data_IF_292311517224
#
_entry.id   IF_292311517224
#
_cell.length_a   1.000
_cell.length_b   1.000
_cell.length_c   1.000
_cell.angle_alpha   90.00
_cell.angle_beta   90.00
_cell.angle_gamma   90.00
#
_symmetry.space_group_name_H-M   'P 1'
#
loop_
_entity.id
_entity.type
_entity.pdbx_description
1 polymer ?
#
# COMPACT_ATOMS: atom_id res chain seq x y z
N UNK A 1 -29.05 1.58 16.64
CA UNK A 1 -30.37 0.20 15.85
C UNK A 1 -31.94 1.30 16.99
N UNK A 2 -31.89 2.10 16.88
CA UNK A 2 -33.04 2.96 17.90
C UNK A 2 -33.19 2.58 19.09
N UNK A 3 -32.47 1.76 19.71
CA UNK A 3 -32.43 1.41 21.01
C UNK A 3 -31.55 2.92 21.99
N UNK A 4 -31.36 2.92 23.03
CA UNK A 4 -30.46 3.27 24.08
C UNK A 4 -29.58 2.75 24.53
N UNK A 5 -28.15 3.07 24.14
CA UNK A 5 -26.69 2.50 24.38
C UNK A 5 -26.02 3.36 25.21
N UNK A 6 -24.94 2.50 25.75
CA UNK A 6 -23.97 3.17 25.92
C UNK A 6 -23.09 2.59 25.01
N UNK A 7 -21.91 4.08 24.98
CA UNK A 7 -20.88 3.73 23.93
C UNK A 7 -19.65 3.76 24.61
N UNK A 8 -18.81 2.34 24.70
CA UNK A 8 -17.61 2.57 25.15
C UNK A 8 -16.47 2.70 24.08
N UNK A 9 -15.41 3.88 23.78
CA UNK A 9 -14.56 3.81 22.59
C UNK A 9 -13.39 3.63 23.73
N UNK A 10 -12.47 2.72 22.63
CA UNK A 10 -11.36 2.30 23.11
C UNK A 10 -10.35 2.80 22.35
N UNK A 11 -9.30 3.38 22.72
CA UNK A 11 -8.25 3.99 22.26
C UNK A 11 -7.09 3.57 22.24
N UNK A 12 -6.27 2.99 21.38
CA UNK A 12 -4.94 2.39 21.87
C UNK A 12 -4.03 3.41 22.85
N UNK A 13 -3.08 2.94 23.03
CA UNK A 13 -1.79 3.74 23.95
C UNK A 13 -0.59 4.47 23.12
N UNK A 14 -0.01 5.18 23.01
CA UNK A 14 1.00 5.50 21.71
C UNK A 14 1.97 3.91 22.15
N UNK A 15 2.55 3.68 20.86
CA UNK A 15 3.51 2.45 20.65
C UNK A 15 2.85 1.08 20.92
N UNK A 16 1.58 0.99 21.72
CA UNK A 16 0.18 -0.16 21.46
C UNK A 16 0.14 -1.08 19.97
N UNK A 17 0.03 -2.32 19.72
CA UNK A 17 -0.57 -3.20 18.81
C UNK A 17 -1.49 -2.77 18.91
N UNK A 18 -2.63 -2.24 17.83
CA UNK A 18 -4.00 -2.00 17.38
C UNK A 18 -4.65 -3.39 17.74
N UNK A 19 -4.25 -4.38 16.96
CA UNK A 19 -4.59 -5.67 16.63
C UNK A 19 -4.97 -6.20 17.62
N UNK A 20 -3.66 -6.35 18.31
CA UNK A 20 -3.49 -7.35 19.81
C UNK A 20 -4.60 -6.20 20.67
N UNK A 21 -4.83 -5.41 20.90
CA UNK A 21 -5.97 -4.44 21.96
C UNK A 21 -7.17 -5.02 21.61
N UNK A 22 -7.27 -4.97 20.34
CA UNK A 22 -8.54 -5.49 20.04
C UNK A 22 -8.94 -7.13 20.09
N UNK A 23 -8.15 -7.79 20.28
CA UNK A 23 -8.04 -8.96 20.40
C UNK A 23 -8.26 -9.45 21.80
N UNK A 24 -7.34 -8.99 22.68
CA UNK A 24 -7.79 -8.76 24.03
C UNK A 24 -8.89 -8.08 24.45
N UNK A 25 -9.54 -7.00 23.88
CA UNK A 25 -10.80 -6.48 24.12
C UNK A 25 -12.20 -7.40 23.94
N UNK A 26 -11.87 -8.54 23.03
CA UNK A 26 -12.50 -9.88 22.67
C UNK A 26 -12.18 -10.56 23.54
N UNK A 27 -11.24 -10.78 23.88
CA UNK A 27 -11.43 -11.65 25.17
C UNK A 27 -12.17 -11.52 26.20
N UNK A 28 -12.31 -10.79 26.49
CA UNK A 28 -12.45 -10.12 27.67
C UNK A 28 -14.09 -9.71 27.43
N UNK A 29 -14.89 -9.65 26.70
CA UNK A 29 -16.42 -9.47 25.92
C UNK A 29 -17.12 -10.44 26.75
N UNK A 30 -16.83 -11.52 26.46
CA UNK A 30 -17.59 -12.98 27.18
C UNK A 30 -17.66 -12.89 28.39
N UNK A 31 -16.44 -12.81 28.86
CA UNK A 31 -16.38 -12.46 30.64
C UNK A 31 -17.24 -11.28 30.64
N UNK A 32 -17.34 -10.08 30.80
CA UNK A 32 -17.63 -9.13 30.71
C UNK A 32 -19.74 -9.42 30.69
N UNK A 33 -19.70 -9.71 29.79
CA UNK A 33 -21.29 -10.31 29.07
C UNK A 33 -21.71 -11.00 30.36
N UNK A 34 -20.91 -11.99 30.92
CA UNK A 34 -21.66 -12.90 31.53
C UNK A 34 -22.21 -12.22 33.62
N UNK A 35 -20.61 -11.66 33.53
CA UNK A 35 -21.48 -10.41 34.94
C UNK A 35 -22.55 -9.72 34.77
N UNK A 36 -23.12 -9.42 33.36
CA UNK A 36 -23.65 -8.11 32.98
C UNK A 36 -25.27 -8.63 33.36
N UNK A 37 -26.36 -7.73 33.82
CA UNK A 37 -27.58 -8.63 34.58
C UNK A 37 -27.98 -8.84 33.00
N UNK A 38 -29.37 -9.76 33.47
CA UNK A 38 -29.97 -10.02 31.87
C UNK A 38 -30.89 -9.24 32.30
N UNK A 39 -30.69 -8.88 30.26
CA UNK A 39 -31.07 -6.90 29.67
C UNK A 39 -29.88 -6.49 28.64
N UNK A 40 -29.08 -6.64 29.23
CA UNK A 40 -27.85 -5.45 28.84
C UNK A 40 -26.77 -6.77 27.66
N UNK A 41 -26.73 -6.49 26.12
CA UNK A 41 -26.02 -6.79 25.80
C UNK A 41 -25.01 -6.43 24.82
N UNK A 42 -24.07 -6.98 24.83
CA UNK A 42 -22.50 -5.81 24.55
C UNK A 42 -22.25 -6.40 22.99
N UNK A 43 -22.51 -5.39 22.35
CA UNK A 43 -22.27 -5.34 20.63
C UNK A 43 -21.06 -4.47 20.03
N UNK A 44 -20.05 -5.44 19.31
CA UNK A 44 -19.21 -4.51 18.84
C UNK A 44 -19.66 -3.77 17.83
N UNK A 45 -19.26 -2.60 17.48
CA UNK A 45 -19.94 -1.46 17.08
C UNK A 45 -18.85 -1.40 15.58
N UNK A 46 -17.48 -0.97 16.09
CA UNK A 46 -16.65 -0.60 15.19
C UNK A 46 -15.19 -1.55 15.41
N UNK A 47 -14.46 -2.02 14.44
CA UNK A 47 -13.28 -2.84 14.68
C UNK A 47 -12.38 -2.04 14.15
N UNK A 48 -11.16 -1.44 14.46
CA UNK A 48 -10.17 -0.90 13.32
C UNK A 48 -9.04 -2.05 13.29
N UNK A 49 -9.07 -3.10 14.09
CA UNK A 49 -8.21 -4.45 13.85
C UNK A 49 -8.60 -4.85 12.15
N UNK A 50 -9.86 -4.89 11.74
CA UNK A 50 -10.36 -5.70 10.64
C UNK A 50 -9.81 -5.14 9.32
N UNK A 51 -9.25 -4.00 8.81
CA UNK A 51 -8.87 -3.20 7.49
C UNK A 51 -7.50 -3.47 7.99
N UNK A 52 -6.66 -3.54 9.04
CA UNK A 52 -5.39 -3.60 8.97
C UNK A 52 -4.86 -4.73 8.84
N UNK A 53 -5.63 -5.92 8.89
CA UNK A 53 -5.43 -7.40 8.88
C UNK A 53 -5.92 -7.89 7.13
N UNK A 54 -7.14 -7.10 6.67
CA UNK A 54 -7.67 -7.44 5.14
C UNK A 54 -6.19 -6.81 4.43
N UNK A 55 -5.50 -5.15 4.91
CA UNK A 55 -4.42 -4.87 4.14
C UNK A 55 -3.48 -5.75 4.26
N UNK A 56 -2.90 -6.52 5.37
CA UNK A 56 -1.97 -6.97 5.56
C UNK A 56 -2.07 -8.36 4.47
N UNK A 57 -3.33 -9.13 4.65
CA UNK A 57 -3.26 -10.57 3.99
C UNK A 57 -3.65 -9.78 2.04
N UNK A 58 -4.01 -8.41 1.53
CA UNK A 58 -4.08 -8.37 0.52
C UNK A 58 -2.53 -7.91 -0.07
N UNK A 59 -1.26 -7.87 0.63
CA UNK A 59 -0.35 -7.63 0.84
C UNK A 59 0.63 -8.36 0.78
N UNK A 60 0.63 -9.50 1.18
CA UNK A 60 0.93 -10.72 1.66
C UNK A 60 0.41 -11.48 0.34
N UNK A 61 -0.47 -11.49 -0.41
CA UNK A 61 -1.09 -11.95 -1.47
C UNK A 61 0.09 -11.16 -2.30
N UNK A 62 -0.21 -10.29 -2.87
CA UNK A 62 0.71 -9.07 -3.52
C UNK A 62 2.16 -9.30 -3.49
N UNK A 63 2.69 -10.09 -2.45
CA UNK A 63 4.19 -10.30 -2.44
C UNK A 63 4.12 -11.33 -3.32
N UNK A 64 3.13 -12.40 -2.88
CA UNK A 64 3.63 -13.65 -3.43
C UNK A 64 3.43 -13.89 -4.92
N UNK A 65 2.27 -13.21 -5.04
CA UNK A 65 1.97 -13.17 -6.39
C UNK A 65 2.97 -12.89 -7.62
N UNK A 66 3.33 -11.53 -6.80
CA UNK A 66 4.72 -11.02 -7.82
C UNK A 66 6.02 -11.69 -7.69
N UNK A 67 6.09 -11.98 -6.60
CA UNK A 67 7.56 -13.36 -6.46
C UNK A 67 7.35 -14.60 -7.52
N UNK A 68 5.79 -14.81 -7.54
CA UNK A 68 5.72 -15.71 -8.51
C UNK A 68 5.76 -15.28 -10.51
N UNK A 69 4.97 -13.97 -10.68
CA UNK A 69 5.23 -13.79 -11.72
C UNK A 69 6.70 -13.23 -12.15
N UNK A 70 7.49 -12.35 -10.92
CA UNK A 70 8.88 -11.76 -11.70
C UNK A 70 9.64 -13.64 -11.91
N UNK A 71 9.65 -14.73 -10.81
CA UNK A 71 9.79 -16.21 -11.16
C UNK A 71 9.55 -16.69 -12.03
N UNK A 72 8.25 -16.59 -12.73
CA UNK A 72 8.00 -17.31 -13.99
C UNK A 72 8.69 -15.76 -15.56
N UNK A 73 8.71 -14.55 -15.22
CA UNK A 73 9.17 -13.74 -16.25
C UNK A 73 11.00 -14.30 -16.55
N UNK A 74 11.40 -14.37 -15.39
CA UNK A 74 12.76 -14.94 -15.10
C UNK A 74 12.81 -16.51 -15.80
N UNK A 75 11.97 -17.40 -15.47
CA UNK A 75 12.06 -18.63 -16.21
C UNK A 75 11.62 -18.61 -17.70
N UNK A 76 10.74 -17.78 -18.35
CA UNK A 76 10.87 -17.34 -19.49
C UNK A 76 12.24 -17.00 -20.27
N UNK A 77 12.67 -16.00 -19.98
CA UNK A 77 14.25 -15.03 -19.99
C UNK A 77 15.41 -16.27 -19.81
N UNK A 78 15.64 -16.81 -19.31
CA UNK A 78 16.41 -18.07 -18.47
C UNK A 78 16.50 -19.18 -19.31
N UNK A 79 15.22 -19.48 -19.25
CA UNK A 79 14.77 -21.01 -19.56
C UNK A 79 15.62 -22.41 -19.02
N UNK A 80 15.85 -21.83 -17.76
CA UNK A 80 16.75 -22.68 -16.65
C UNK A 80 16.10 -22.44 -15.49
N UNK A 81 15.62 -24.16 -15.06
CA UNK A 81 15.20 -24.28 -13.86
C UNK A 81 16.19 -23.51 -12.40
N UNK A 82 16.79 -24.51 -13.16
CA UNK A 82 18.14 -23.94 -11.43
C UNK A 82 18.68 -22.55 -11.70
N UNK A 83 18.09 -21.84 -12.73
CA UNK A 83 19.19 -20.41 -12.39
C UNK A 83 17.56 -19.99 -12.32
N UNK A 84 16.70 -20.07 -12.38
CA UNK A 84 15.44 -19.34 -12.01
C UNK A 84 15.36 -19.81 -10.32
N UNK A 85 15.80 -20.35 -9.40
CA UNK A 85 15.70 -20.86 -8.29
C UNK A 85 16.87 -19.42 -7.32
N UNK A 86 17.39 -19.41 -8.81
CA UNK A 86 18.34 -18.07 -7.16
C UNK A 86 17.64 -17.20 -6.69
N UNK A 87 17.42 -16.19 -8.19
CA UNK A 87 15.94 -15.38 -7.39
C UNK A 87 14.90 -15.56 -6.75
N UNK A 88 14.27 -16.83 -7.17
CA UNK A 88 13.34 -17.26 -6.08
C UNK A 88 13.78 -17.04 -4.51
N UNK A 89 15.06 -17.42 -3.86
CA UNK A 89 15.67 -17.57 -2.40
C UNK A 89 15.86 -16.13 -2.40
N UNK A 90 16.79 -15.97 -3.31
CA UNK A 90 17.54 -14.15 -2.88
C UNK A 90 16.57 -13.48 -2.54
N UNK A 91 14.88 -13.36 -2.74
CA UNK A 91 13.94 -12.40 -3.19
C UNK A 91 13.35 -12.31 -1.37
N UNK A 92 13.15 -13.68 -1.28
CA UNK A 92 12.41 -13.60 0.24
C UNK A 92 13.51 -13.50 1.66
N UNK A 93 14.81 -14.02 0.98
CA UNK A 93 15.82 -13.88 2.24
C UNK A 93 16.33 -12.19 2.24
N UNK A 94 15.62 -11.46 0.90
CA UNK A 94 16.20 -9.86 1.35
C UNK A 94 14.71 -9.04 1.97
N UNK A 95 13.60 -9.75 1.77
CA UNK A 95 13.17 -9.06 2.29
C UNK A 95 12.78 -9.67 3.62
N UNK A 96 12.88 -10.09 4.05
CA UNK A 96 13.43 -10.90 6.03
C UNK A 96 14.29 -10.20 6.15
N UNK A 97 15.32 -9.78 5.87
CA UNK A 97 16.79 -8.97 5.98
C UNK A 97 15.97 -7.98 5.96
N UNK A 98 15.17 -7.28 5.74
CA UNK A 98 14.20 -5.63 5.48
C UNK A 98 13.76 -5.65 6.66
N UNK A 99 13.05 -6.65 7.27
CA UNK A 99 12.77 -6.40 8.73
C UNK A 99 13.66 -6.26 9.79
N UNK A 100 14.51 -7.24 9.41
CA UNK A 100 16.04 -6.99 10.66
C UNK A 100 15.87 -5.44 10.67
N UNK A 101 16.50 -4.80 9.33
CA UNK A 101 16.78 -3.30 9.22
C UNK A 101 15.89 -2.37 9.95
N UNK A 102 14.39 -2.81 9.65
CA UNK A 102 13.20 -2.31 10.16
C UNK A 102 13.29 -2.45 11.82
N UNK A 103 13.31 -3.47 12.27
CA UNK A 103 13.17 -3.55 13.49
C UNK A 103 14.46 -2.73 14.10
N UNK A 104 15.63 -2.63 13.57
CA UNK A 104 16.89 -2.35 14.51
C UNK A 104 16.96 -0.73 14.10
N UNK A 105 15.96 -0.28 13.58
CA UNK A 105 15.20 1.11 13.64
C UNK A 105 13.86 1.29 14.47
N UNK A 106 13.44 0.91 15.27
CA UNK A 106 12.21 0.44 15.84
C UNK A 106 10.87 0.94 14.66
N UNK A 107 10.86 0.89 13.37
CA UNK A 107 9.90 0.69 12.91
C UNK A 107 8.98 -0.04 12.74
N UNK A 108 7.65 -0.16 12.81
CA UNK A 108 6.39 -0.92 13.24
C UNK A 108 6.24 -1.61 11.74
N UNK A 109 5.13 -2.58 11.22
CA UNK A 109 4.46 -2.69 9.96
C UNK A 109 3.39 -2.17 10.15
N UNK A 110 2.94 -1.13 9.03
CA UNK A 110 1.88 -0.18 8.63
C UNK A 110 1.65 -0.68 7.15
N UNK A 111 0.47 0.32 6.93
CA UNK A 111 0.21 0.10 5.50
C UNK A 111 0.72 1.50 5.13
N UNK A 112 1.99 2.20 5.43
CA UNK A 112 2.95 2.65 4.37
C UNK A 112 4.34 1.52 4.12
N UNK A 113 4.71 1.26 5.43
CA UNK A 113 5.90 0.36 5.40
C UNK A 113 5.61 -1.22 4.44
N UNK A 114 4.03 -1.42 4.51
CA UNK A 114 3.78 -2.30 3.27
C UNK A 114 3.67 -2.51 2.18
N UNK A 115 3.39 -0.81 1.75
CA UNK A 115 3.37 -0.28 0.59
C UNK A 115 4.68 -0.10 -0.46
N UNK A 116 5.85 -0.03 0.72
CA UNK A 116 7.08 0.59 0.39
C UNK A 116 7.82 -0.90 0.16
N UNK A 117 7.52 -2.08 0.67
CA UNK A 117 7.83 -3.30 0.49
C UNK A 117 7.22 -4.37 -0.42
N UNK A 118 6.27 -3.71 -0.72
CA UNK A 118 5.59 -4.35 -1.83
C UNK A 118 6.08 -4.05 -3.40
N UNK A 119 6.35 -2.40 -3.31
CA UNK A 119 7.07 -1.87 -4.27
C UNK A 119 8.56 -1.91 -4.44
N UNK A 120 8.99 -2.21 -3.31
CA UNK A 120 10.36 -3.02 -2.93
C UNK A 120 10.90 -4.11 -3.86
N UNK A 121 9.81 -5.27 -4.14
CA UNK A 121 10.06 -6.42 -4.47
C UNK A 121 10.69 -6.39 -6.04
N UNK A 122 10.11 -5.77 -6.85
CA UNK A 122 10.82 -5.29 -7.85
C UNK A 122 12.36 -4.59 -8.07
N UNK A 123 12.60 -3.74 -6.86
CA UNK A 123 14.04 -3.25 -6.84
C UNK A 123 15.02 -4.70 -6.39
N UNK A 124 14.33 -5.33 -5.56
CA UNK A 124 15.04 -6.48 -5.15
C UNK A 124 16.04 -7.66 -5.92
N UNK A 125 14.77 -7.74 -7.03
CA UNK A 125 15.35 -8.81 -7.99
C UNK A 125 16.38 -8.67 -8.96
N UNK A 126 16.16 -6.80 -9.51
CA UNK A 126 17.00 -6.46 -10.44
C UNK A 126 18.97 -6.83 -10.09
N UNK A 127 18.72 -6.34 -9.23
CA UNK A 127 20.28 -6.62 -8.59
C UNK A 127 20.90 -8.19 -9.08
N UNK A 128 19.81 -9.41 -7.82
CA UNK A 128 20.32 -10.31 -8.24
C UNK A 128 20.26 -11.21 -10.04
N UNK A 129 19.37 -10.18 -10.74
CA UNK A 129 19.31 -10.75 -12.16
C UNK A 129 20.43 -10.54 -12.64
N UNK A 130 20.91 -8.91 -12.87
CA UNK A 130 22.12 -8.62 -13.30
C UNK A 130 23.40 -9.26 -12.48
N UNK A 131 23.34 -10.03 -11.64
CA UNK A 131 24.35 -10.61 -11.37
C UNK A 131 24.58 -11.91 -11.87
N UNK A 132 23.31 -12.71 -12.14
CA UNK A 132 23.13 -14.02 -12.45
C UNK A 132 22.97 -14.33 -14.04
N UNK A 133 22.54 -12.82 -14.78
CA UNK A 133 22.62 -13.19 -16.19
C UNK A 133 24.21 -12.81 -16.44
N UNK A 134 25.09 -12.25 -16.05
CA UNK A 134 26.66 -11.77 -16.43
C UNK A 134 27.37 -13.30 -16.24
N UNK A 135 27.12 -14.17 -14.88
CA UNK A 135 27.52 -15.17 -14.59
C UNK A 135 26.78 -16.12 -15.51
N UNK A 136 25.66 -16.58 -15.83
CA UNK A 136 25.17 -17.28 -16.81
C UNK A 136 25.55 -17.01 -18.42
N UNK A 137 25.77 -15.91 -18.44
CA UNK A 137 26.83 -15.37 -19.71
C UNK A 137 28.17 -16.01 -19.90
N UNK A 138 28.74 -16.05 -19.02
CA UNK A 138 30.32 -16.39 -19.01
C UNK A 138 29.64 -18.12 -18.93
N UNK A 139 29.18 -18.69 -18.51
CA UNK A 139 29.21 -19.86 -18.07
C UNK A 139 28.58 -20.64 -19.65
N UNK A 140 27.76 -19.80 -20.47
CA UNK A 140 27.39 -20.08 -22.04
C UNK A 140 28.85 -19.75 -23.14
N UNK A 141 29.50 -18.96 -22.23
CA UNK A 141 30.79 -18.62 -22.94
C UNK A 141 31.90 -19.98 -23.08
N UNK A 142 31.36 -21.09 -22.29
CA UNK A 142 32.02 -22.51 -21.73
C UNK A 142 32.78 -22.43 -21.04
N UNK A 143 32.97 -21.27 -19.59
CA UNK A 143 33.50 -20.90 -18.36
C UNK A 143 33.12 -22.11 -17.14
N UNK A 144 33.95 -22.58 -16.28
CA UNK A 144 33.19 -23.74 -15.57
C UNK A 144 32.07 -22.80 -14.62
N UNK A 145 31.21 -22.62 -13.79
CA UNK A 145 30.47 -22.40 -13.16
C UNK A 145 30.90 -21.52 -11.87
N UNK A 146 31.99 -22.11 -11.33
CA UNK A 146 32.97 -21.48 -10.52
C UNK A 146 34.31 -20.49 -10.56
N UNK A 147 34.47 -20.89 -11.99
CA UNK A 147 34.94 -19.01 -12.48
C UNK A 147 34.54 -18.40 -13.32
N UNK A 148 33.24 -19.14 -14.23
CA UNK A 148 31.90 -17.66 -13.95
C UNK A 148 31.82 -16.81 -13.31
N UNK A 149 31.25 -17.70 -11.72
CA UNK A 149 30.87 -16.70 -11.13
C UNK A 149 31.78 -15.93 -10.59
N UNK A 150 33.21 -16.26 -10.11
CA UNK A 150 33.96 -15.40 -9.59
C UNK A 150 34.15 -14.20 -11.07
N UNK A 151 34.61 -14.36 -11.71
CA UNK A 151 34.95 -13.18 -13.15
C UNK A 151 33.69 -12.20 -13.17
N UNK A 152 32.49 -13.25 -13.39
CA UNK A 152 30.93 -12.26 -13.81
C UNK A 152 31.22 -11.30 -12.41
N UNK A 153 31.21 -11.49 -11.07
CA UNK A 153 31.21 -11.03 -10.22
C UNK A 153 31.62 -9.90 -9.93
N UNK A 154 33.39 -10.03 -10.48
CA UNK A 154 34.21 -8.71 -10.22
C UNK A 154 33.74 -7.79 -11.51
N UNK A 155 33.33 -8.25 -12.36
CA UNK A 155 32.86 -7.21 -13.37
C UNK A 155 31.47 -6.89 -13.50
N UNK A 156 30.60 -7.39 -12.78
CA UNK A 156 29.31 -6.58 -12.54
C UNK A 156 29.32 -5.83 -10.58
N UNK A 157 30.11 -6.39 -9.75
CA UNK A 157 30.10 -5.75 -8.39
C UNK A 157 30.30 -4.58 -8.31
N UNK A 158 30.69 -3.84 -8.92
CA UNK A 158 31.60 -2.39 -8.75
C UNK A 158 29.72 -1.40 -9.38
N UNK A 159 29.79 -1.90 -10.48
CA UNK A 159 28.29 -1.67 -10.91
C UNK A 159 26.76 -1.52 -10.18
N UNK A 160 26.02 -2.69 -9.26
CA UNK A 160 25.56 -3.33 -8.54
C UNK A 160 25.97 -1.97 -7.01
N UNK A 161 26.99 -2.06 -6.59
CA UNK A 161 26.91 -1.67 -5.31
C UNK A 161 27.24 -0.22 -5.80
N UNK A 162 27.30 0.54 -7.13
CA UNK A 162 27.08 1.97 -7.53
C UNK A 162 25.53 2.25 -7.66
N UNK A 163 24.97 1.12 -8.64
CA UNK A 163 23.18 1.39 -8.51
C UNK A 163 22.37 1.55 -7.21
N UNK A 164 23.08 0.59 -6.47
CA UNK A 164 22.49 0.49 -5.39
C UNK A 164 22.10 1.79 -4.37
N UNK A 165 23.38 2.24 -3.96
CA UNK A 165 24.09 3.60 -3.32
C UNK A 165 23.05 4.77 -4.25
N UNK A 166 23.17 4.65 -5.11
CA UNK A 166 23.18 6.02 -6.13
C UNK A 166 21.47 5.96 -6.19
N UNK A 167 20.66 4.30 -5.85
CA UNK A 167 19.25 4.26 -5.75
C UNK A 167 18.59 4.84 -4.47
N UNK A 168 19.46 4.76 -3.25
CA UNK A 168 19.45 4.72 -2.12
C UNK A 168 19.79 6.47 -1.51
N UNK A 169 20.44 6.80 -2.44
CA UNK A 169 21.03 8.98 -2.48
C UNK A 169 19.71 9.18 -3.05
N UNK A 170 18.38 8.54 -4.21
CA UNK A 170 17.42 9.07 -4.42
C UNK A 170 16.32 9.15 -3.58
N UNK A 171 16.39 8.64 -2.34
CA UNK A 171 15.44 8.46 -1.43
C UNK A 171 16.21 9.40 0.09
N UNK A 172 17.09 10.01 0.32
CA UNK A 172 17.54 10.77 1.25
C UNK A 172 16.89 11.92 1.85
N UNK A 173 16.41 13.03 -0.06
CA UNK A 173 16.06 14.48 0.55
C UNK A 173 14.38 13.82 0.88
N UNK A 174 13.92 12.42 1.14
CA UNK A 174 12.57 12.29 1.59
C UNK A 174 12.36 12.05 2.78
N UNK A 175 14.11 11.51 3.68
CA UNK A 175 14.66 11.54 4.80
C UNK A 175 14.15 13.17 5.62
N UNK A 176 14.84 13.62 4.91
CA UNK A 176 14.71 15.22 5.53
C UNK A 176 13.45 16.11 5.20
N UNK A 177 12.80 15.35 4.93
CA UNK A 177 11.36 16.13 4.86
C UNK A 177 10.78 16.21 6.26
N UNK A 178 10.05 17.45 6.34
CA UNK A 178 9.70 17.99 7.98
C UNK A 178 8.18 17.79 7.68
N UNK A 179 7.46 17.77 9.18
CA UNK A 179 6.17 17.44 9.15
C UNK A 179 5.29 16.52 9.45
N UNK A 180 4.66 16.24 9.22
CA UNK A 180 3.79 15.49 9.49
C UNK A 180 3.28 14.08 8.63
N UNK A 181 3.88 14.99 6.90
CA UNK A 181 4.17 14.06 5.67
C UNK A 181 5.37 13.57 5.78
N UNK A 182 6.49 14.50 6.17
CA UNK A 182 7.92 13.83 6.16
C UNK A 182 7.80 12.33 6.95
N UNK A 183 6.99 12.68 8.77
CA UNK A 183 7.01 11.13 9.12
C UNK A 183 6.83 9.91 8.06
N UNK A 184 5.79 10.42 7.62
CA UNK A 184 5.29 9.12 6.84
C UNK A 184 6.01 8.32 5.88
N UNK A 185 6.47 9.79 5.02
CA UNK A 185 7.22 9.22 3.65
C UNK A 185 8.86 8.62 4.17
N UNK A 186 8.96 9.10 5.69
CA UNK A 186 10.60 9.04 6.05
C UNK A 186 10.12 7.40 6.23
N UNK A 187 8.98 6.95 6.85
CA UNK A 187 9.26 5.09 7.12
C UNK A 187 9.02 4.91 5.70
N UNK A 188 8.06 5.13 4.61
CA UNK A 188 8.97 4.63 3.33
C UNK A 188 9.89 4.50 2.30
N UNK A 189 10.68 5.85 2.55
CA UNK A 189 12.21 5.61 2.54
C UNK A 189 13.14 4.98 3.16
N UNK A 190 13.27 4.93 4.29
CA UNK A 190 13.97 3.96 4.96
C UNK A 190 13.61 2.92 4.69
N UNK A 191 12.44 1.81 4.30
CA UNK A 191 11.71 0.62 4.51
C UNK A 191 12.64 0.17 2.83
N UNK A 192 12.35 0.70 1.87
CA UNK A 192 12.72 0.82 0.82
C UNK A 192 14.22 0.81 0.72
N UNK A 193 14.73 2.07 1.32
CA UNK A 193 16.92 1.83 1.43
C UNK A 193 16.88 0.49 1.72
N UNK A 194 16.12 -0.03 3.57
CA UNK A 194 17.14 -1.24 3.34
C UNK A 194 16.56 -2.31 2.82
N UNK A 195 15.08 -2.14 1.71
CA UNK A 195 15.38 -3.44 1.28
C UNK A 195 16.61 -3.45 -0.07
N UNK A 196 16.65 -2.24 -0.40
CA UNK A 196 17.40 -2.33 -1.76
C UNK A 196 18.96 -2.64 -0.85
N UNK A 197 19.24 -2.35 -0.36
CA UNK A 197 20.74 -2.17 0.59
C UNK A 197 21.15 -3.74 1.06
N UNK A 198 19.77 -4.88 1.26
CA UNK A 198 19.97 -5.23 2.05
C UNK A 198 20.21 -6.64 0.71
N UNK A 199 19.19 -6.02 -0.08
CA UNK A 199 19.13 -7.09 -1.46
C UNK A 199 20.78 -6.94 -2.25
N UNK A 200 21.31 -5.49 -2.62
CA UNK A 200 22.66 -5.10 -2.72
C UNK A 200 23.57 -6.52 -2.36
N UNK A 201 23.38 -6.65 -0.98
CA UNK A 201 24.60 -7.60 -0.52
C UNK A 201 24.18 -9.19 -0.65
N UNK A 202 22.84 -9.16 -0.56
CA UNK A 202 22.29 -10.76 -0.78
C UNK A 202 22.94 -11.13 -2.13
N UNK A 203 22.49 -9.86 -3.49
CA UNK A 203 23.00 -9.92 -4.60
C UNK A 203 24.97 -10.17 -4.57
N UNK A 204 25.47 -9.57 -4.01
CA UNK A 204 27.18 -9.96 -4.14
C UNK A 204 27.48 -10.98 -3.31
N UNK A 205 26.29 -11.46 -2.59
CA UNK A 205 27.16 -12.94 -1.89
C UNK A 205 26.56 -14.10 -2.10
N UNK A 206 25.02 -14.18 -1.73
CA UNK A 206 24.60 -15.48 -2.29
C UNK A 206 24.03 -15.59 -3.69
N UNK A 207 23.78 -14.89 -4.40
CA UNK A 207 23.74 -14.91 -5.75
C UNK A 207 24.96 -15.32 -6.62
N UNK A 208 25.66 -15.00 -6.14
CA UNK A 208 27.22 -15.82 -7.14
C UNK A 208 27.40 -16.71 -6.21
N UNK A 209 27.34 -17.23 -4.88
CA UNK A 209 27.38 -18.50 -4.24
C UNK A 209 26.44 -19.50 -4.65
N UNK A 210 25.37 -19.13 -4.62
CA UNK A 210 24.42 -20.02 -5.38
C UNK A 210 24.62 -20.61 -7.03
N UNK A 211 24.83 -19.35 -8.02
CA UNK A 211 25.29 -19.74 -9.31
C UNK A 211 26.66 -20.90 -9.23
N UNK A 212 27.66 -20.51 -8.65
CA UNK A 212 28.47 -21.36 -8.52
C UNK A 212 28.36 -23.00 -8.27
N UNK A 213 27.07 -23.54 -7.42
CA UNK A 213 27.33 -24.79 -7.22
C UNK A 213 25.76 -25.32 -7.82
N UNK A 214 24.82 -24.36 -8.03
CA UNK A 214 23.07 -24.69 -8.76
C UNK A 214 23.59 -24.94 -10.16
N UNK A 215 24.48 -24.32 -10.72
CA UNK A 215 24.62 -23.99 -12.52
C UNK A 215 25.07 -24.55 -13.31
N UNK A 216 24.93 -25.36 -13.92
CA UNK A 216 25.96 -26.57 -14.80
C UNK A 216 26.13 -26.09 -15.67
N UNK A 217 27.72 -26.56 -16.44
CA UNK A 217 28.25 -25.70 -17.94
C UNK A 217 26.94 -26.19 -18.88
N UNK A 218 26.44 -25.33 -19.97
CA UNK A 218 25.91 -26.12 -20.76
C UNK A 218 26.33 -26.70 -22.16
N UNK A 219 25.56 -28.55 -21.88
CA UNK A 219 25.88 -28.94 -23.00
C UNK A 219 25.24 -28.12 -24.13
N UNK A 220 25.72 -28.10 -25.34
CA UNK A 220 25.37 -27.66 -26.76
C UNK A 220 24.42 -28.81 -27.08
N UNK A 221 24.06 -29.82 -27.06
CA UNK A 221 23.61 -31.04 -27.40
C UNK A 221 22.27 -31.19 -26.91
N UNK A 222 21.45 -30.60 -26.00
CA UNK A 222 20.00 -30.42 -25.45
C UNK A 222 18.99 -30.46 -26.67
N UNK A 223 18.34 -30.96 -27.53
CA UNK A 223 17.47 -30.89 -28.17
C UNK A 223 16.14 -30.00 -27.70
N UNK A 224 16.13 -28.57 -28.26
CA UNK A 224 15.55 -27.71 -27.67
C UNK A 224 14.28 -27.88 -28.59
N UNK A 225 12.89 -28.11 -27.45
CA UNK A 225 11.76 -28.49 -27.59
C UNK A 225 10.94 -27.35 -29.23
N UNK A 226 10.58 -27.95 -29.39
CA UNK A 226 9.24 -27.18 -30.82
C UNK A 226 8.84 -25.65 -30.44
N UNK A 227 8.28 -25.28 -29.20
CA UNK A 227 8.17 -23.96 -28.70
C UNK A 227 9.34 -23.21 -28.65
N UNK A 228 10.44 -23.50 -27.88
CA UNK A 228 11.45 -22.98 -27.49
C UNK A 228 11.99 -22.29 -28.92
N UNK A 229 12.45 -23.23 -29.71
CA UNK A 229 12.67 -22.94 -31.09
C UNK A 229 11.61 -21.75 -31.75
N UNK A 230 10.42 -21.88 -31.67
CA UNK A 230 9.53 -20.66 -31.95
C UNK A 230 9.78 -19.28 -31.44
N UNK A 231 10.03 -19.36 -29.78
CA UNK A 231 10.38 -18.08 -28.92
C UNK A 231 12.07 -17.81 -29.53
N UNK A 232 12.88 -18.91 -29.57
CA UNK A 232 14.22 -18.13 -30.34
C UNK A 232 14.00 -17.91 -31.79
N UNK A 233 13.49 -17.89 -32.28
CA UNK A 233 13.50 -17.23 -33.66
C UNK A 233 12.65 -15.99 -33.66
N UNK A 234 11.52 -15.67 -32.33
CA UNK A 234 11.01 -14.49 -32.79
C UNK A 234 11.53 -13.32 -31.53
N UNK A 235 12.55 -14.30 -30.91
CA UNK A 235 13.49 -13.28 -30.23
C UNK A 235 14.77 -12.78 -31.11
N UNK A 236 15.22 -13.65 -31.28
CA UNK A 236 16.33 -13.27 -32.41
C UNK A 236 15.80 -11.99 -33.34
N UNK A 237 14.70 -12.14 -34.23
CA UNK A 237 14.04 -11.25 -35.32
C UNK A 237 13.94 -9.84 -34.08
N UNK A 238 13.34 -10.40 -32.95
CA UNK A 238 13.07 -8.95 -32.43
C UNK A 238 14.46 -7.94 -31.95
N UNK A 239 15.47 -8.56 -31.89
CA UNK A 239 16.59 -7.89 -31.62
C UNK A 239 17.73 -7.65 -32.71
N UNK A 240 17.14 -8.12 -34.06
CA UNK A 240 17.53 -7.90 -35.16
C UNK A 240 16.64 -6.61 -35.49
N UNK A 241 15.27 -6.37 -35.67
CA UNK A 241 14.33 -5.23 -35.78
C UNK A 241 14.83 -4.44 -34.96
N UNK A 242 15.27 -4.21 -34.05
CA UNK A 242 15.67 -3.34 -32.72
C UNK A 242 17.02 -3.30 -33.44
N UNK A 243 18.24 -3.91 -33.63
CA UNK A 243 19.35 -3.50 -34.21
C UNK A 243 19.20 -2.69 -34.96
N UNK A 244 18.79 -3.05 -36.20
CA UNK A 244 18.43 -2.37 -37.73
C UNK A 244 17.76 -0.79 -37.29
N UNK A 245 16.65 -0.61 -36.09
CA UNK A 245 16.08 0.44 -35.75
C UNK A 245 16.92 1.71 -34.74
N UNK A 246 17.82 1.33 -34.22
CA UNK A 246 18.80 1.77 -33.54
C UNK A 246 19.82 2.24 -33.82
N UNK A 247 20.67 1.33 -35.58
CA UNK A 247 21.06 2.04 -36.14
C UNK A 247 20.82 3.24 -37.11
N UNK A 248 19.57 3.33 -36.86
CA UNK A 248 18.50 4.40 -37.70
C UNK A 248 18.67 5.18 -36.89
N UNK A 249 18.27 5.44 -35.36
CA UNK A 249 18.16 6.37 -34.84
C UNK A 249 19.49 7.34 -34.17
N UNK A 250 20.42 6.41 -34.30
CA UNK A 250 22.09 6.74 -33.96
C UNK A 250 22.09 7.85 -35.04
N UNK A 251 21.84 7.64 -36.26
CA UNK A 251 22.02 8.33 -37.42
C UNK A 251 21.38 9.63 -37.25
N UNK A 252 20.29 9.96 -36.64
CA UNK A 252 19.56 11.08 -36.83
C UNK A 252 19.54 12.35 -34.98
N UNK A 253 20.96 11.93 -34.89
CA UNK A 253 20.94 13.03 -33.15
C UNK A 253 20.34 13.94 -33.58
N UNK A 254 19.94 14.98 -33.92
CA UNK A 254 19.17 16.00 -33.57
C UNK A 254 17.87 15.95 -33.61
N UNK A 255 16.97 14.91 -34.53
CA UNK A 255 16.03 14.12 -34.19
C UNK A 255 15.35 13.79 -32.97
N UNK A 256 16.23 13.19 -32.39
CA UNK A 256 16.59 12.17 -31.31
C UNK A 256 16.46 13.16 -29.72
N UNK A 257 17.26 14.00 -29.96
CA UNK A 257 17.83 15.24 -28.74
C UNK A 257 16.21 16.04 -29.10
N UNK A 258 15.73 16.52 -30.27
CA UNK A 258 13.95 17.10 -30.32
C UNK A 258 13.26 16.44 -29.87
N UNK A 259 12.90 15.39 -29.99
CA UNK A 259 11.84 14.32 -29.50
C UNK A 259 12.13 14.15 -27.39
N UNK A 260 13.54 13.99 -27.48
CA UNK A 260 13.56 14.04 -26.07
C UNK A 260 13.41 15.08 -25.24
N UNK A 261 13.77 16.34 -26.11
CA UNK A 261 13.72 17.98 -25.43
C UNK A 261 11.37 17.61 -25.49
N UNK A 262 11.33 17.39 -26.42
CA UNK A 262 9.75 17.13 -26.57
C UNK A 262 9.20 16.34 -25.22
N UNK A 263 9.47 15.43 -24.90
CA UNK A 263 9.10 14.72 -23.97
C UNK A 263 9.08 15.19 -22.39
N UNK A 264 10.11 15.87 -22.47
CA UNK A 264 10.08 17.09 -21.06
C UNK A 264 9.41 17.68 -21.11
N UNK A 265 9.41 18.59 -22.19
CA UNK A 265 7.94 19.67 -22.58
C UNK A 265 6.76 18.99 -21.88
N UNK A 266 6.58 17.67 -22.69
CA UNK A 266 5.38 17.07 -22.84
C UNK A 266 5.12 16.43 -20.72
N UNK A 267 6.01 16.14 -20.36
CA UNK A 267 5.84 15.84 -18.96
C UNK A 267 5.53 17.16 -18.13
N UNK A 268 6.54 18.00 -18.34
CA UNK A 268 5.89 19.21 -17.26
C UNK A 268 4.66 19.82 -18.04
N UNK A 269 4.16 19.90 -19.18
CA UNK A 269 2.79 20.21 -19.22
C UNK A 269 1.74 19.13 -18.42
N UNK A 270 2.01 17.94 -18.49
CA UNK A 270 1.17 17.01 -17.52
C UNK A 270 1.54 17.56 -16.03
N UNK A 271 2.53 17.09 -15.95
CA UNK A 271 2.40 17.39 -14.29
C UNK A 271 2.01 18.95 -13.54
N UNK A 272 1.77 20.03 -14.96
CA UNK A 272 0.67 20.92 -14.05
C UNK A 272 -0.88 20.57 -14.46
N UNK A 273 -0.82 20.14 -14.98
CA UNK A 273 -2.58 19.67 -15.77
C UNK A 273 -2.94 18.80 -14.45
N UNK A 274 -1.94 17.76 -14.05
CA UNK A 274 -2.31 16.34 -13.09
C UNK A 274 -3.08 16.94 -11.76
N UNK A 275 -4.16 16.77 -11.14
CA UNK A 275 -4.56 17.36 -9.81
C UNK A 275 -3.90 16.90 -8.96
N UNK A 276 -3.66 17.36 -8.28
CA UNK A 276 -2.82 17.12 -6.88
C UNK A 276 -3.56 16.57 -5.78
N UNK A 277 -3.39 15.79 -5.32
CA UNK A 277 -4.17 15.13 -4.36
C UNK A 277 -3.21 14.88 -3.13
N UNK A 278 -3.53 14.74 -1.77
CA UNK A 278 -2.51 14.17 -0.60
C UNK A 278 -3.17 12.10 -0.19
N UNK A 279 -3.54 12.11 0.25
CA UNK A 279 -3.68 10.40 0.53
C UNK A 279 -5.71 10.28 -0.69
N UNK A 280 -5.78 9.39 -1.37
CA UNK A 280 -7.29 9.07 -1.74
C UNK A 280 -7.73 8.22 -0.87
N UNK A 281 -9.38 8.83 -0.80
CA UNK A 281 -10.04 8.27 0.13
C UNK A 281 -10.19 6.53 0.23
N UNK A 282 -9.87 6.23 1.01
CA UNK A 282 -10.46 5.02 1.08
C UNK A 282 -11.22 4.79 2.40
N UNK A 283 -11.93 3.53 1.22
CA UNK A 283 -13.69 2.48 2.07
C UNK A 283 -13.45 1.90 2.99
N UNK A 284 -13.03 1.86 4.24
CA UNK A 284 -12.90 1.23 5.42
C UNK A 284 -14.24 0.66 6.14
N UNK A 285 -15.55 1.00 5.45
CA UNK A 285 -16.83 1.03 5.91
C UNK A 285 -17.44 1.43 6.81
N UNK A 286 -16.62 2.72 6.96
CA UNK A 286 -17.40 3.75 8.56
C UNK A 286 -17.19 5.22 7.47
N UNK A 287 -18.54 5.35 7.89
CA UNK A 287 -18.53 7.08 7.58
C UNK A 287 -18.90 7.60 8.85
N UNK A 288 -18.75 9.16 9.12
CA UNK A 288 -19.15 9.82 10.45
C UNK A 288 -19.69 11.14 9.29
N UNK A 289 -20.87 11.33 10.50
CA UNK A 289 -21.81 12.70 10.02
C UNK A 289 -21.93 13.52 11.01
N UNK A 290 -21.62 15.02 11.05
CA UNK A 290 -21.79 15.62 11.69
C UNK A 290 -23.29 16.60 11.52
N UNK A 291 -24.17 16.40 12.58
CA UNK A 291 -25.67 16.59 12.20
C UNK A 291 -25.35 18.40 13.27
N UNK A 292 -26.16 19.26 12.14
CA UNK A 292 -26.67 20.64 12.79
C UNK A 292 -28.28 20.86 12.68
N UNK A 293 -28.86 21.08 13.94
CA UNK A 293 -30.18 21.80 13.74
C UNK A 293 -30.12 23.39 13.91
N UNK A 294 -31.78 23.83 13.82
CA UNK A 294 -31.68 25.38 14.39
C UNK A 294 -30.48 25.59 15.74
N UNK A 295 -30.47 27.29 15.76
CA UNK A 295 -29.66 27.78 16.95
C UNK A 295 -31.07 27.55 18.27
N UNK A 296 -32.14 27.71 17.81
CA UNK A 296 -32.93 27.99 18.78
C UNK A 296 -33.66 26.49 19.40
N UNK A 297 -32.77 25.05 18.55
CA UNK A 297 -33.00 23.62 18.69
C UNK A 297 -32.87 23.55 20.38
N UNK A 298 -33.78 23.01 21.28
CA UNK A 298 -33.68 22.22 22.45
C UNK A 298 -33.36 21.17 22.10
N UNK A 299 -32.33 20.43 23.42
CA UNK A 299 -31.92 19.01 23.35
C UNK A 299 -33.38 17.89 23.22
N UNK A 300 -34.85 17.97 23.31
CA UNK A 300 -35.50 17.14 23.14
C UNK A 300 -35.87 17.10 21.44
N UNK A 301 -35.86 18.16 21.02
CA UNK A 301 -36.09 18.52 19.73
C UNK A 301 -35.03 17.86 18.99
N UNK A 302 -34.19 18.06 19.23
CA UNK A 302 -32.41 17.62 18.16
C UNK A 302 -32.78 16.22 18.63
N UNK A 303 -33.11 15.22 19.93
CA UNK A 303 -33.12 13.93 19.82
C UNK A 303 -34.09 13.26 19.16
N UNK A 304 -35.32 14.47 18.87
CA UNK A 304 -36.75 13.61 17.79
C UNK A 304 -35.70 13.71 16.35
N UNK A 305 -35.45 14.91 16.00
CA UNK A 305 -34.93 14.72 14.70
C UNK A 305 -33.67 13.76 14.46
N UNK A 306 -32.73 13.69 15.31
CA UNK A 306 -31.67 12.93 15.14
C UNK A 306 -31.97 11.33 15.20
N UNK A 307 -33.51 11.19 15.92
CA UNK A 307 -33.96 9.62 15.90
C UNK A 307 -34.33 9.56 14.38
N UNK A 308 -35.45 10.44 13.84
CA UNK A 308 -35.77 10.30 12.61
C UNK A 308 -34.96 10.14 11.71
N UNK A 309 -34.24 11.07 11.31
CA UNK A 309 -32.98 10.90 10.37
C UNK A 309 -32.03 9.52 10.42
N UNK A 310 -31.65 8.87 11.92
CA UNK A 310 -31.01 7.56 12.55
C UNK A 310 -31.77 6.92 11.69
N UNK A 311 -33.04 6.07 11.74
CA UNK A 311 -34.29 5.42 11.71
C UNK A 311 -34.21 5.65 9.71
N UNK A 312 -34.03 6.80 9.04
CA UNK A 312 -34.07 6.98 7.90
C UNK A 312 -32.91 6.02 7.10
N UNK A 313 -31.73 6.54 7.61
CA UNK A 313 -30.70 5.98 7.38
C UNK A 313 -30.10 4.57 7.36
N UNK A 314 -31.39 4.23 8.53
CA UNK A 314 -30.93 2.40 8.61
C UNK A 314 -31.57 2.03 7.75
N UNK A 315 -32.63 2.28 7.03
CA UNK A 315 -33.65 1.75 5.60
C UNK A 315 -32.53 1.59 4.52
N UNK A 316 -31.62 2.14 4.53
CA UNK A 316 -30.33 1.74 3.50
C UNK A 316 -29.85 0.46 3.35
N UNK A 317 -29.81 -0.53 2.48
CA UNK A 317 -29.42 -1.48 2.62
C UNK A 317 -27.79 -2.07 2.98
N UNK A 318 -26.95 -1.15 2.43
CA UNK A 318 -25.44 -1.35 2.80
C UNK A 318 -25.36 -0.89 4.38
N UNK A 319 -26.19 0.00 4.86
CA UNK A 319 -26.35 0.01 6.55
C UNK A 319 -26.32 -1.02 7.36
N UNK A 320 -25.10 -1.17 8.19
CA UNK A 320 -26.23 -2.38 9.45
C UNK A 320 -25.95 -1.45 10.56
N UNK A 321 -25.26 -0.98 11.16
CA UNK A 321 -25.32 0.25 12.31
C UNK A 321 -25.54 1.95 12.13
N UNK A 322 -26.12 2.59 12.97
CA UNK A 322 -26.29 3.56 12.65
C UNK A 322 -26.20 3.50 14.63
N UNK A 323 -25.04 4.65 15.08
CA UNK A 323 -24.74 5.31 15.99
C UNK A 323 -24.84 6.76 16.45
N UNK A 324 -26.02 7.31 17.35
CA UNK A 324 -26.23 9.16 17.00
C UNK A 324 -26.02 9.42 18.63
N UNK A 325 -25.49 10.30 18.43
CA UNK A 325 -24.97 11.55 20.00
C UNK A 325 -25.38 12.48 19.77
N UNK A 326 -26.10 12.87 20.69
CA UNK A 326 -27.22 14.80 20.73
C UNK A 326 -26.33 15.48 21.97
N UNK A 327 -25.96 16.28 21.66
CA UNK A 327 -25.68 17.54 23.12
C UNK A 327 -24.08 17.61 22.97
N UNK A 328 -23.71 18.45 24.04
CA UNK A 328 -22.71 18.90 24.53
C UNK A 328 -21.53 17.96 24.84
N UNK A 329 -20.68 18.24 24.69
CA UNK A 329 -19.57 17.11 25.06
C UNK A 329 -18.26 16.89 23.84
N UNK A 330 -17.48 15.62 24.53
CA UNK A 330 -16.69 14.89 23.31
C UNK A 330 -17.23 14.94 21.84
N UNK A 331 -18.17 14.92 22.05
CA UNK A 331 -19.29 14.35 20.62
C UNK A 331 -19.92 15.79 19.73
N UNK A 332 -19.99 16.68 20.44
CA UNK A 332 -21.08 18.06 19.83
C UNK A 332 -20.24 19.26 20.45
N UNK A 333 -20.13 20.49 20.53
CA UNK A 333 -19.73 21.30 21.21
C UNK A 333 -20.94 22.24 21.68
N UNK A 334 -21.94 22.19 21.08
CA UNK A 334 -23.61 22.78 20.92
C UNK A 334 -24.65 22.14 21.29
N UNK A 335 -25.47 22.40 21.95
CA UNK A 335 -26.63 21.80 22.07
C UNK A 335 -27.56 21.14 20.79
N UNK A 336 -27.70 22.43 19.97
CA UNK A 336 -28.32 21.98 18.32
C UNK A 336 -26.90 21.21 17.64
N UNK A 337 -26.49 20.61 18.33
CA UNK A 337 -24.95 19.90 17.39
C UNK A 337 -25.47 18.39 18.03
N UNK A 338 -24.75 17.89 17.19
CA UNK A 338 -24.77 15.76 17.71
C UNK A 338 -24.02 15.33 16.21
N UNK A 339 -23.33 13.91 16.31
CA UNK A 339 -22.65 13.14 15.57
C UNK A 339 -23.84 11.85 15.29
N UNK A 340 -23.67 11.48 13.71
CA UNK A 340 -23.91 10.21 13.51
C UNK A 340 -22.50 9.50 13.18
N UNK A 341 -22.33 7.96 13.38
CA UNK A 341 -21.45 7.08 13.05
C UNK A 341 -22.15 5.94 12.68
N UNK A 342 -21.65 5.88 11.43
CA UNK A 342 -22.40 4.57 10.63
C UNK A 342 -21.61 3.70 9.98
N UNK A 343 -21.66 2.46 10.41
CA UNK A 343 -21.05 1.47 9.66
C UNK A 343 -21.67 0.60 8.71
N UNK A 344 -20.81 0.38 7.73
CA UNK A 344 -21.57 -0.20 6.54
C UNK A 344 -21.08 -1.24 6.51
N UNK A 345 -21.65 -2.17 5.72
CA UNK A 345 -21.89 -3.32 5.34
C UNK A 345 -20.40 -3.78 5.16
N UNK A 346 -19.95 -5.35 5.04
CA UNK A 346 -18.28 -5.26 4.47
C UNK A 346 -18.12 -5.27 2.72
N UNK A 347 -17.47 -4.66 2.51
CA UNK A 347 -17.19 -4.22 0.79
C UNK A 347 -16.99 -5.50 -0.21
N UNK A 348 -17.01 -6.91 0.16
CA UNK A 348 -17.59 -7.94 -0.80
C UNK A 348 -19.37 -7.96 -1.19
N UNK A 349 -19.91 -7.54 0.06
CA UNK A 349 -21.57 -7.59 0.46
C UNK A 349 -21.54 -6.70 -0.15
N UNK A 350 -21.23 -5.35 -0.47
CA UNK A 350 -21.80 -4.32 -1.27
C UNK A 350 -21.34 -3.93 -2.92
N UNK A 351 -22.29 -3.54 -3.63
CA UNK A 351 -21.96 -3.11 -4.98
C UNK A 351 -21.06 -1.63 -4.83
N UNK A 352 -21.74 -1.15 -3.82
CA UNK A 352 -21.63 0.84 -3.68
C UNK A 352 -19.96 0.89 -3.03
N UNK A 353 -19.44 2.19 -3.59
CA UNK A 353 -18.67 2.62 -2.69
C UNK A 353 -18.93 3.51 -1.57
N UNK A 354 -18.11 3.52 -0.69
CA UNK A 354 -18.58 4.51 0.41
C UNK A 354 -18.79 5.74 0.02
N UNK A 355 -18.45 6.58 -1.08
CA UNK A 355 -19.03 7.64 -1.76
C UNK A 355 -19.99 7.56 -2.11
N UNK A 356 -20.13 6.64 -3.15
CA UNK A 356 -21.84 6.87 -3.59
C UNK A 356 -22.93 6.28 -2.43
N UNK A 357 -22.48 5.71 -2.00
CA UNK A 357 -23.14 5.33 -0.30
C UNK A 357 -24.15 6.77 0.44
N UNK A 358 -22.67 7.46 0.38
CA UNK A 358 -22.60 9.31 1.34
C UNK A 358 -23.42 9.61 0.63
N UNK A 359 -23.15 9.88 -0.91
CA UNK A 359 -24.35 11.07 -1.81
C UNK A 359 -25.93 10.04 -2.01
N UNK A 360 -26.23 8.31 -1.39
CA UNK A 360 -27.49 8.24 -1.54
C UNK A 360 -28.01 8.78 0.24
N UNK A 361 -27.42 8.46 0.78
CA UNK A 361 -27.61 8.85 2.76
C UNK A 361 -27.84 10.40 2.29
N UNK A 362 -26.72 11.11 1.42
CA UNK A 362 -27.27 12.58 1.86
C UNK A 362 -28.59 13.08 0.73
N UNK A 363 -29.09 12.50 0.18
CA UNK A 363 -30.16 12.72 -0.33
C UNK A 363 -31.21 12.49 0.35
N UNK A 364 -31.41 10.94 1.06
CA UNK A 364 -32.41 10.86 2.21
C UNK A 364 -32.44 11.68 3.14
N UNK A 365 -31.50 11.89 3.93
CA UNK A 365 -31.26 13.08 4.51
C UNK A 365 -31.48 14.58 4.73
N UNK A 366 -31.57 14.84 3.59
CA UNK A 366 -32.55 15.94 3.10
C UNK A 366 -33.44 16.25 3.04
N UNK A 367 -34.52 15.18 3.43
CA UNK A 367 -36.12 14.98 3.54
C UNK A 367 -36.14 15.14 4.98
N UNK A 368 -35.44 15.43 5.68
CA UNK A 368 -35.60 15.96 7.20
C UNK A 368 -35.77 16.76 7.55
N UNK A 369 -36.88 17.71 8.02
CA UNK A 369 -36.81 19.30 7.92
C UNK A 369 -36.19 19.36 9.24
N UNK A 370 -35.39 20.62 9.13
CA UNK A 370 -34.59 21.10 10.39
C UNK A 370 -33.76 20.59 10.93
N UNK A 371 -32.16 19.65 9.74
CA UNK A 371 -31.55 18.88 10.96
C UNK A 371 -30.46 18.69 9.28
N UNK A 372 -29.17 19.60 9.37
CA UNK A 372 -28.54 19.47 7.92
C UNK A 372 -27.56 18.36 8.70
N UNK A 373 -26.79 17.52 8.00
CA UNK A 373 -25.79 16.33 7.91
C UNK A 373 -24.56 16.38 7.02
N UNK A 374 -23.53 16.29 7.70
CA UNK A 374 -22.49 16.33 6.90
C UNK A 374 -21.61 14.94 6.89
N UNK A 375 -21.91 14.49 6.14
CA UNK A 375 -21.12 12.71 5.89
C UNK A 375 -19.76 13.19 5.72
N UNK A 376 -18.91 12.23 5.97
CA UNK A 376 -17.71 12.46 5.32
C UNK A 376 -17.17 10.73 5.77
N UNK A 377 -16.21 9.96 4.75
CA UNK A 377 -15.66 8.79 4.90
C UNK A 377 -14.92 8.58 6.20
N UNK A 378 -14.92 8.02 6.96
CA UNK A 378 -13.40 7.68 8.38
C UNK A 378 -12.26 7.45 7.17
N UNK A 379 -11.27 8.07 7.73
CA UNK A 379 -10.05 7.55 6.99
C UNK A 379 -9.01 6.86 7.88
N UNK A 380 -8.21 6.17 7.54
CA UNK A 380 -7.45 5.76 8.30
C UNK A 380 -6.29 6.71 8.90
N UNK A 381 -5.60 7.61 7.90
CA UNK A 381 -4.73 8.92 8.36
C UNK A 381 -5.56 9.77 7.58
N UNK A 382 -5.40 10.56 8.96
CA UNK A 382 -6.28 11.73 8.83
C UNK A 382 -5.43 12.82 9.81
N UNK A 383 -4.57 13.80 8.79
CA UNK A 383 -4.11 15.10 9.57
C UNK A 383 -4.79 16.25 9.86
N UNK A 384 -5.75 16.13 9.77
CA UNK A 384 -6.20 17.33 10.50
C UNK A 384 -6.46 17.47 11.87
N UNK A 385 -6.04 18.10 12.51
CA UNK A 385 -6.30 18.16 14.50
C UNK A 385 -7.79 18.41 14.95
N UNK A 386 -8.88 19.49 13.83
CA UNK A 386 -9.76 19.51 14.51
C UNK A 386 -11.21 18.78 13.27
N UNK A 387 -11.82 18.11 14.29
CA UNK A 387 -13.12 17.58 13.17
C UNK A 387 -13.69 18.51 12.22
N UNK A 388 -13.75 19.17 11.38
CA UNK A 388 -14.65 19.97 10.48
C UNK A 388 -15.72 19.31 9.48
N UNK A 389 -16.71 20.53 9.26
CA UNK A 389 -17.89 20.22 8.81
C UNK A 389 -17.64 20.22 7.05
N UNK A 390 -16.43 20.50 7.02
CA UNK A 390 -16.27 20.31 5.23
C UNK A 390 -15.24 19.71 4.92
N UNK A 391 -14.82 18.80 4.04
CA UNK A 391 -14.41 17.96 3.34
C UNK A 391 -12.90 18.37 2.93
N UNK A 392 -12.43 19.27 2.94
CA UNK A 392 -11.21 20.51 3.13
C UNK A 392 -11.27 21.12 4.11
N UNK A 393 -10.09 21.12 5.02
CA UNK A 393 -10.00 22.63 5.89
C UNK A 393 -8.53 23.37 5.28
N UNK A 394 -8.67 24.82 5.32
CA UNK A 394 -7.49 25.38 5.11
C UNK A 394 -6.94 25.69 6.53
N UNK A 395 -5.66 25.95 6.73
CA UNK A 395 -5.04 26.57 7.78
C UNK A 395 -4.30 27.23 7.74
N UNK A 396 -4.45 28.58 7.91
CA UNK A 396 -3.44 29.40 7.83
C UNK A 396 -1.92 29.54 8.76
N UNK A 397 -0.90 29.23 8.63
CA UNK A 397 0.41 29.22 9.52
C UNK A 397 0.91 30.20 9.01
N UNK A 398 0.79 31.23 10.18
CA UNK A 398 2.27 32.54 10.28
C UNK A 398 3.47 32.03 10.30
N UNK A 399 4.41 31.33 9.90
CA UNK A 399 5.30 31.04 9.39
C UNK A 399 6.36 32.23 10.72
#
# INVERSE_FOLDING_TARGET
NGTRAIILAVYRQPDANTVQVVDRVKDIIPQIQAELPTGVEVQLLADRSKPIREAIDDVEFTLVLAAILVIIAIYFFLRSFRATVIPAIALPISIIGTFAGMYLCGHSIDNISLLALTLAVGFVVDDAIVMLENIVRHIEAGEKPMEAALKGSKEVGFTIVSMTLSLVAVFIPVLFMGGVVGRMFNEFGLVISFAILISGVVSLTLTPMLCSRLLKPVDHHEKHNVLLRMFEWSFKKTTDAYAWALTRTVKLPRLVLAITLGTFVVTFLLFQAIPKGFFPSEDIGQISGATVGPDDASFDAMVARQSALAELLRRDPDVVSVVSTVGGGNAASTVNSGRIFIMLRDKPERTDSALQVIARLRRAAATVPGINVFFQPVQSINIGTTQTRAQYQFGMRSS
#
